data_IF_946921655645
#
_entry.id   IF_946921655645
#
_cell.length_a   1.000
_cell.length_b   1.000
_cell.length_c   1.000
_cell.angle_alpha   90.00
_cell.angle_beta   90.00
_cell.angle_gamma   90.00
#
_symmetry.space_group_name_H-M   'P 1'
#
loop_
_entity.id
_entity.type
_entity.pdbx_description
1 polymer ?
#
# COMPACT_ATOMS: atom_id res chain seq x y z
N UNK A 1 56.26 -52.75 31.18
CA UNK A 1 57.38 -51.52 31.21
C UNK A 1 57.26 -50.44 31.72
N UNK A 2 57.87 -49.90 32.61
CA UNK A 2 57.59 -48.27 33.15
C UNK A 2 57.44 -47.03 32.89
N UNK A 3 56.60 -46.57 33.33
CA UNK A 3 56.73 -45.53 34.02
C UNK A 3 56.30 -44.49 32.74
N UNK A 4 55.28 -42.90 33.02
CA UNK A 4 55.62 -41.84 34.27
C UNK A 4 54.05 -41.22 35.26
N UNK A 5 54.46 -40.49 36.26
CA UNK A 5 53.70 -40.27 37.23
C UNK A 5 53.36 -38.61 36.38
N UNK A 6 52.28 -37.81 37.06
CA UNK A 6 52.39 -36.53 37.85
C UNK A 6 51.18 -35.97 38.13
N UNK A 7 50.77 -35.79 40.07
CA UNK A 7 49.17 -35.19 40.24
C UNK A 7 49.68 -33.53 40.04
N UNK A 8 48.42 -32.76 39.74
CA UNK A 8 48.42 -31.41 40.32
C UNK A 8 47.11 -30.95 40.77
N UNK A 9 46.87 -30.65 41.84
CA UNK A 9 45.61 -30.53 42.99
C UNK A 9 45.07 -28.71 42.67
N UNK A 10 44.00 -28.23 42.48
CA UNK A 10 43.34 -27.63 43.32
C UNK A 10 41.79 -27.05 42.37
N UNK A 11 41.05 -26.79 44.24
CA UNK A 11 40.01 -26.21 44.22
C UNK A 11 39.66 -25.04 43.95
N UNK A 12 39.00 -24.48 43.99
CA UNK A 12 37.82 -23.14 44.11
C UNK A 12 36.86 -22.70 44.30
N UNK A 13 36.08 -23.22 45.06
CA UNK A 13 35.02 -22.26 45.84
C UNK A 13 33.95 -20.97 44.72
N UNK A 14 32.50 -22.01 45.21
CA UNK A 14 31.45 -21.36 46.33
C UNK A 14 30.78 -20.12 45.19
N UNK A 15 29.49 -20.42 44.94
CA UNK A 15 28.65 -19.20 45.30
C UNK A 15 28.09 -17.63 44.40
N UNK A 16 27.22 -18.05 43.39
CA UNK A 16 26.74 -17.10 42.89
C UNK A 16 25.13 -17.12 42.61
N UNK A 17 24.44 -16.90 43.05
CA UNK A 17 22.42 -16.90 42.66
C UNK A 17 22.60 -15.68 41.55
N UNK A 18 21.89 -15.42 40.45
CA UNK A 18 21.32 -14.66 39.58
C UNK A 18 20.32 -15.08 38.69
N UNK A 19 19.13 -15.12 39.20
CA UNK A 19 17.78 -14.93 38.32
C UNK A 19 17.94 -13.93 36.94
N UNK A 20 18.65 -13.69 35.91
CA UNK A 20 18.18 -12.75 35.43
C UNK A 20 17.22 -13.07 34.32
N UNK A 21 16.26 -11.99 34.69
CA UNK A 21 15.43 -11.48 33.91
C UNK A 21 15.72 -11.26 32.80
N UNK A 22 15.48 -11.99 31.46
CA UNK A 22 16.05 -11.80 30.13
C UNK A 22 14.77 -10.58 29.78
N UNK A 23 15.95 -9.52 29.27
CA UNK A 23 15.13 -8.24 28.64
C UNK A 23 14.67 -9.06 27.37
N UNK A 24 13.06 -8.80 27.24
CA UNK A 24 12.15 -8.60 26.40
C UNK A 24 13.09 -7.43 25.33
N UNK A 25 12.88 -7.90 24.04
CA UNK A 25 13.87 -6.81 23.27
C UNK A 25 13.08 -6.09 22.99
N UNK A 26 12.99 -4.83 23.44
CA UNK A 26 12.29 -3.40 22.62
C UNK A 26 12.18 -3.49 21.45
N UNK A 27 10.12 -3.84 21.10
CA UNK A 27 9.77 -3.70 20.09
C UNK A 27 10.52 -2.43 18.84
N UNK A 28 11.23 -2.90 17.61
CA UNK A 28 11.65 -1.41 16.95
C UNK A 28 10.40 -0.70 16.47
N UNK A 29 10.21 0.04 17.20
CA UNK A 29 9.60 1.61 16.55
C UNK A 29 9.65 1.72 15.45
N UNK A 30 9.21 0.93 14.39
CA UNK A 30 9.13 1.89 13.08
C UNK A 30 8.14 2.77 12.89
N UNK A 31 9.06 3.61 12.71
CA UNK A 31 8.16 5.60 12.83
C UNK A 31 7.11 5.22 12.01
N UNK A 32 5.70 5.57 12.70
CA UNK A 32 4.62 5.63 11.66
C UNK A 32 4.71 6.49 10.36
N UNK A 33 4.34 5.83 9.74
CA UNK A 33 4.38 6.49 8.04
C UNK A 33 2.69 7.06 8.04
N UNK A 34 2.90 8.37 7.33
CA UNK A 34 2.06 9.01 7.30
C UNK A 34 0.79 8.01 6.03
N UNK A 35 -0.52 8.43 5.99
CA UNK A 35 -1.15 7.64 5.23
C UNK A 35 -2.44 8.56 4.96
N UNK A 36 -3.29 8.30 3.58
CA UNK A 36 -4.08 8.77 3.34
C UNK A 36 -5.50 7.46 3.40
N UNK A 37 -6.49 7.52 4.11
CA UNK A 37 -7.44 6.53 4.01
C UNK A 37 -8.73 6.69 3.90
N UNK A 38 -9.42 6.10 3.46
CA UNK A 38 -10.85 5.73 3.30
C UNK A 38 -11.49 4.76 3.37
N UNK A 39 -12.66 5.37 3.53
CA UNK A 39 -13.96 3.81 3.63
C UNK A 39 -15.32 4.21 3.28
N UNK A 40 -15.47 4.02 1.75
CA UNK A 40 -16.91 3.65 1.28
C UNK A 40 -17.45 2.34 1.00
N UNK A 41 -18.94 2.72 1.07
CA UNK A 41 -20.00 1.76 0.15
C UNK A 41 -20.22 2.53 -0.98
N UNK A 42 -20.13 1.38 -1.96
CA UNK A 42 -20.78 1.31 -3.50
C UNK A 42 -22.31 0.25 -3.40
N UNK A 43 -22.99 0.81 -4.17
CA UNK A 43 -24.13 0.31 -4.06
C UNK A 43 -23.93 -0.49 -5.75
N UNK A 44 -22.57 -1.69 -5.71
CA UNK A 44 -22.68 -2.48 -6.72
C UNK A 44 -21.94 -3.78 -6.28
N UNK A 45 -21.82 -4.92 -6.80
CA UNK A 45 -21.61 -6.06 -6.24
C UNK A 45 -19.76 -6.22 -6.66
N UNK A 46 -18.80 -6.72 -5.71
CA UNK A 46 -17.50 -6.53 -6.05
C UNK A 46 -16.69 -6.45 -7.14
N UNK A 47 -17.28 -7.62 -8.11
CA UNK A 47 -16.93 -7.74 -9.85
C UNK A 47 -17.12 -6.29 -10.33
N UNK A 48 -18.01 -5.99 -10.40
CA UNK A 48 -18.67 -4.29 -10.95
C UNK A 48 -17.20 -3.53 -10.18
N UNK A 49 -16.97 -3.15 -9.04
CA UNK A 49 -16.35 -2.23 -8.76
C UNK A 49 -14.73 -2.88 -8.85
N UNK A 50 -14.53 -4.30 -8.70
CA UNK A 50 -13.01 -4.56 -9.34
C UNK A 50 -12.96 -4.21 -11.09
N UNK A 51 -13.87 -4.22 -11.74
CA UNK A 51 -13.55 -4.18 -13.24
C UNK A 51 -13.44 -2.75 -13.22
N UNK A 52 -13.71 -1.67 -12.16
CA UNK A 52 -14.00 -0.37 -12.49
C UNK A 52 -12.48 0.19 -11.79
N UNK A 53 -11.80 -0.94 -10.92
CA UNK A 53 -10.29 -0.88 -10.55
C UNK A 53 -9.50 -0.95 -11.45
N UNK A 54 -9.66 -1.99 -11.99
CA UNK A 54 -8.91 -2.65 -13.01
C UNK A 54 -9.06 -2.58 -14.70
N UNK A 55 -9.89 -2.32 -15.43
CA UNK A 55 -10.03 -1.74 -16.56
C UNK A 55 -10.05 -1.06 -16.75
N UNK A 56 -9.41 -0.30 -18.05
CA UNK A 56 -9.08 1.03 -18.66
C UNK A 56 -9.58 2.09 -19.23
N UNK A 57 -10.70 1.05 -19.87
CA UNK A 57 -11.98 1.88 -20.31
C UNK A 57 -13.02 2.27 -19.17
N UNK A 58 -13.07 1.69 -18.14
CA UNK A 58 -13.60 2.29 -17.29
C UNK A 58 -12.64 3.00 -15.77
N UNK A 59 -11.53 2.32 -15.80
CA UNK A 59 -10.60 3.64 -14.92
C UNK A 59 -10.47 5.22 -15.63
N UNK A 60 -10.22 5.44 -16.65
CA UNK A 60 -10.09 6.28 -17.16
C UNK A 60 -11.45 7.21 -17.27
N UNK A 61 -12.79 7.24 -17.14
CA UNK A 61 -13.74 7.95 -17.11
C UNK A 61 -13.48 8.47 -15.50
N UNK A 62 -13.07 7.91 -14.74
CA UNK A 62 -12.95 8.82 -12.82
C UNK A 62 -11.90 9.13 -13.14
N UNK A 63 -10.70 8.80 -12.83
CA UNK A 63 -9.16 8.86 -12.76
C UNK A 63 -8.88 10.41 -13.35
N UNK A 64 -7.94 11.12 -12.48
CA UNK A 64 -7.15 12.42 -12.78
C UNK A 64 -6.66 12.21 -13.90
N UNK A 65 -5.45 11.32 -13.81
CA UNK A 65 -4.32 10.84 -14.70
C UNK A 65 -4.70 9.21 -15.79
N UNK A 66 -5.08 9.65 -16.76
CA UNK A 66 -5.31 8.36 -17.58
C UNK A 66 -4.64 6.58 -17.13
N UNK A 67 -4.81 5.52 -16.86
CA UNK A 67 -4.53 4.39 -17.37
C UNK A 67 -3.94 4.28 -18.08
N UNK A 68 -2.26 4.41 -18.24
CA UNK A 68 -1.65 3.44 -19.40
C UNK A 68 -1.15 2.13 -19.67
N UNK A 69 -0.87 1.61 -18.60
CA UNK A 69 -0.73 0.17 -18.12
C UNK A 69 -1.59 -0.42 -16.46
N UNK A 70 -1.94 -1.95 -16.73
CA UNK A 70 -2.11 -2.26 -15.51
C UNK A 70 -1.96 -3.80 -16.01
N UNK A 71 -0.38 -4.53 -15.38
CA UNK A 71 -0.07 -6.30 -15.67
C UNK A 71 -1.11 -6.71 -14.27
N UNK A 72 -2.08 -7.05 -14.30
CA UNK A 72 -2.81 -7.64 -13.10
C UNK A 72 -2.16 -9.38 -13.21
N UNK A 73 -0.58 -9.20 -12.40
CA UNK A 73 -0.03 -10.47 -11.75
C UNK A 73 0.84 -9.55 -10.99
N UNK A 74 1.46 -10.09 -9.89
CA UNK A 74 2.41 -9.97 -8.83
C UNK A 74 3.36 -9.70 -10.10
N UNK A 75 4.25 -8.17 -9.23
CA UNK A 75 5.34 -7.64 -9.90
C UNK A 75 5.32 -7.25 -11.39
N UNK A 76 3.83 -7.21 -11.70
CA UNK A 76 3.66 -6.52 -13.12
C UNK A 76 3.30 -4.67 -12.75
N UNK A 77 3.68 -4.54 -13.99
CA UNK A 77 3.52 -2.96 -14.22
C UNK A 77 2.03 -2.28 -14.09
N UNK A 78 2.02 -0.78 -13.47
CA UNK A 78 0.97 -0.06 -13.41
C UNK A 78 1.89 1.18 -13.51
N UNK A 79 0.99 1.75 -14.93
CA UNK A 79 1.45 3.09 -15.06
C UNK A 79 0.10 4.34 -15.43
N UNK A 80 0.14 5.66 -15.37
CA UNK A 80 -0.73 6.40 -15.47
C UNK A 80 0.01 7.60 -16.16
N UNK A 81 -0.35 8.43 -17.25
CA UNK A 81 0.10 9.48 -17.65
C UNK A 81 -1.06 9.93 -19.20
N UNK A 82 -0.73 11.01 -19.32
CA UNK A 82 -1.24 12.28 -20.12
C UNK A 82 -0.32 12.17 -21.22
N UNK A 83 -1.20 11.96 -22.76
CA UNK A 83 -0.10 12.56 -23.97
C UNK A 83 0.98 11.74 -24.17
N UNK A 84 1.46 10.32 -23.85
CA UNK A 84 2.32 9.56 -24.01
C UNK A 84 3.47 9.94 -22.62
N UNK A 85 3.37 11.05 -22.00
CA UNK A 85 3.89 11.57 -20.79
C UNK A 85 3.85 10.13 -19.85
N UNK A 86 4.48 9.19 -19.32
CA UNK A 86 4.06 8.81 -18.02
C UNK A 86 4.68 9.40 -16.63
N UNK A 87 3.48 9.72 -16.09
CA UNK A 87 3.15 10.22 -14.75
C UNK A 87 3.18 10.46 -13.49
N UNK A 88 2.94 8.88 -13.34
CA UNK A 88 2.89 8.24 -12.16
C UNK A 88 3.48 6.34 -12.55
N UNK A 89 4.08 5.78 -12.21
CA UNK A 89 4.22 4.17 -12.24
C UNK A 89 4.81 3.84 -10.68
N UNK A 90 4.96 2.09 -10.83
CA UNK A 90 4.84 1.66 -9.77
C UNK A 90 4.98 -0.12 -10.58
N UNK A 91 4.83 -1.02 -9.39
CA UNK A 91 4.55 -2.37 -9.59
C UNK A 91 3.33 -3.09 -8.98
N UNK A 92 2.60 -4.02 -8.91
CA UNK A 92 1.70 -4.92 -8.10
C UNK A 92 2.38 -5.62 -7.63
N UNK A 93 2.26 -5.22 -6.05
CA UNK A 93 3.17 -5.89 -5.33
C UNK A 93 1.90 -7.36 -4.58
N UNK A 94 0.89 -6.92 -4.58
CA UNK A 94 -0.61 -8.24 -4.19
C UNK A 94 -1.30 -7.94 -5.10
N UNK A 95 -1.94 -8.99 -5.39
CA UNK A 95 -3.56 -8.86 -6.37
C UNK A 95 -4.16 -10.50 -5.97
N UNK A 96 -5.51 -10.10 -5.76
CA UNK A 96 -6.29 -11.13 -5.39
C UNK A 96 -7.88 -10.70 -6.28
N UNK A 97 -8.29 -10.63 -7.08
CA UNK A 97 -8.95 -10.58 -8.13
C UNK A 97 -10.88 -10.51 -7.47
N UNK A 98 -11.35 -9.27 -7.07
CA UNK A 98 -12.38 -9.00 -6.76
C UNK A 98 -12.15 -9.02 -5.25
N UNK A 99 -10.71 -8.82 -4.75
CA UNK A 99 -10.90 -8.69 -3.27
C UNK A 99 -9.63 -7.48 -2.69
N UNK A 100 -8.47 -7.73 -3.39
CA UNK A 100 -7.51 -6.64 -3.25
C UNK A 100 -6.43 -6.54 -4.16
N UNK A 101 -6.06 -5.10 -4.18
CA UNK A 101 -5.19 -4.46 -5.07
C UNK A 101 -4.38 -3.73 -4.56
N UNK A 102 -3.26 -4.17 -4.54
CA UNK A 102 -1.91 -3.41 -3.56
C UNK A 102 -1.11 -3.35 -4.63
N UNK A 103 -0.46 -1.84 -5.06
CA UNK A 103 0.83 -1.43 -6.07
C UNK A 103 1.27 -0.30 -5.39
N UNK A 104 2.41 -0.60 -5.81
CA UNK A 104 3.84 0.66 -5.17
C UNK A 104 3.03 1.52 -6.26
N UNK A 105 3.61 2.91 -6.08
CA UNK A 105 3.20 4.24 -6.34
C UNK A 105 4.68 5.58 -6.22
N UNK A 106 4.98 5.54 -7.26
CA UNK A 106 6.07 6.37 -7.98
C UNK A 106 5.69 7.51 -8.42
N UNK A 107 5.70 9.25 -7.96
CA UNK A 107 5.87 10.62 -9.40
C UNK A 107 7.04 10.47 -10.04
N UNK A 108 6.59 10.51 -11.54
CA UNK A 108 7.64 11.18 -12.17
C UNK A 108 8.20 12.25 -11.89
N UNK A 109 9.41 12.19 -11.77
CA UNK A 109 10.10 13.54 -11.65
C UNK A 109 10.42 14.31 -9.82
N UNK A 110 9.93 13.28 -9.05
CA UNK A 110 10.27 13.55 -7.57
C UNK A 110 11.24 12.05 -7.28
N UNK A 111 12.11 12.53 -7.42
CA UNK A 111 13.31 10.72 -7.46
C UNK A 111 13.52 11.62 -5.92
N UNK A 112 13.66 12.57 -5.21
CA UNK A 112 14.00 12.32 -4.04
C UNK A 112 12.77 11.42 -3.04
N UNK A 113 11.67 11.81 -3.40
CA UNK A 113 10.41 11.52 -2.54
C UNK A 113 10.45 9.97 -2.82
N UNK A 114 9.98 8.86 -1.71
CA UNK A 114 10.29 7.52 -1.98
C UNK A 114 9.04 7.02 -2.40
N UNK A 115 9.03 5.95 -2.32
CA UNK A 115 8.32 5.40 -3.20
C UNK A 115 7.05 4.95 -1.75
N UNK A 116 5.91 4.87 -2.10
CA UNK A 116 4.69 4.80 -1.78
C UNK A 116 3.95 3.46 -2.22
N UNK A 117 2.63 3.40 -1.17
CA UNK A 117 2.03 1.88 -1.47
C UNK A 117 0.63 2.48 -1.53
N UNK A 118 0.23 1.79 -2.70
CA UNK A 118 -1.81 2.34 -2.45
C UNK A 118 -2.09 1.03 -2.08
N UNK A 119 -3.75 0.35 -1.39
CA UNK A 119 -4.44 -0.25 -1.25
C UNK A 119 -5.40 -0.32 -1.49
N UNK A 120 -6.31 -1.09 -2.25
CA UNK A 120 -7.58 -1.16 -2.30
C UNK A 120 -8.02 -2.26 -2.00
N UNK A 121 -8.96 -2.77 -0.80
CA UNK A 121 -9.40 -4.10 -0.38
C UNK A 121 -10.88 -3.75 -0.25
N UNK A 122 -11.36 -5.08 -1.15
CA UNK A 122 -12.49 -4.97 -1.70
C UNK A 122 -13.65 -6.31 -0.63
N UNK A 123 -15.01 -5.83 0.34
CA UNK A 123 -15.91 -6.56 0.57
C UNK A 123 -17.19 -6.68 0.61
N UNK A 124 -17.15 -8.12 -0.07
CA UNK A 124 -18.37 -8.53 -0.52
C UNK A 124 -19.43 -8.53 0.13
N UNK A 125 -20.60 -7.92 -0.13
CA UNK A 125 -21.66 -7.91 0.28
C UNK A 125 -23.33 -7.65 -0.39
N UNK A 126 -22.72 -8.36 -1.23
CA UNK A 126 -23.88 -8.59 -2.28
C UNK A 126 -24.30 -7.97 -3.10
N UNK A 127 -25.31 -7.10 -3.43
CA UNK A 127 -25.66 -5.81 -3.62
C UNK A 127 -24.91 -4.75 -3.71
N UNK A 128 -23.81 -5.00 -2.46
CA UNK A 128 -22.94 -3.74 -2.25
C UNK A 128 -21.32 -4.06 -1.65
N UNK A 129 -20.96 -3.16 -1.64
CA UNK A 129 -19.28 -3.65 -1.77
C UNK A 129 -18.68 -2.46 -0.88
N UNK A 130 -18.01 -2.93 0.25
CA UNK A 130 -17.24 -1.63 0.96
C UNK A 130 -16.02 -2.14 0.31
N UNK A 131 -15.36 -0.76 -0.15
CA UNK A 131 -13.97 -0.19 -0.19
C UNK A 131 -13.32 0.25 0.84
N UNK A 132 -12.28 -0.57 1.34
CA UNK A 132 -11.21 0.08 2.21
C UNK A 132 -9.94 0.60 0.98
N UNK A 133 -9.66 1.85 1.09
CA UNK A 133 -8.74 2.33 0.63
C UNK A 133 -7.65 3.17 1.17
N UNK A 134 -6.20 2.90 1.11
CA UNK A 134 -5.22 3.40 1.62
C UNK A 134 -4.20 3.72 0.55
N UNK A 135 -3.55 4.92 0.96
CA UNK A 135 -2.09 5.37 0.47
C UNK A 135 -1.16 5.67 1.38
N UNK A 136 -0.31 4.75 1.61
CA UNK A 136 0.74 4.84 2.99
C UNK A 136 2.14 4.51 2.51
N UNK A 137 2.63 5.47 3.11
CA UNK A 137 4.64 5.60 2.92
C UNK A 137 4.93 6.56 2.90
N UNK A 138 4.59 7.80 3.49
CA UNK A 138 4.63 9.08 3.42
C UNK A 138 5.99 9.28 4.69
N UNK A 139 6.98 10.12 3.91
CA UNK A 139 7.53 10.00 5.39
C UNK A 139 7.39 11.34 6.25
N UNK A 140 6.71 12.82 5.29
CA UNK A 140 6.74 13.44 6.23
C UNK A 140 5.24 14.27 4.82
N UNK A 141 4.63 15.58 5.80
CA UNK A 141 3.43 16.16 4.86
C UNK A 141 4.15 17.35 3.70
N UNK A 142 4.79 16.78 2.65
CA UNK A 142 5.38 16.87 1.38
C UNK A 142 4.48 17.08 0.53
N UNK A 143 4.81 17.78 -0.98
CA UNK A 143 3.86 18.02 -2.28
C UNK A 143 3.09 16.87 -2.04
N UNK A 144 4.33 16.20 -2.72
CA UNK A 144 3.53 13.99 -2.94
C UNK A 144 2.21 14.24 -1.89
N UNK A 145 2.33 14.23 -0.66
CA UNK A 145 1.45 13.91 0.21
C UNK A 145 0.21 15.00 0.02
N UNK A 146 0.32 16.22 -0.10
CA UNK A 146 -0.34 16.91 -0.37
C UNK A 146 -1.18 16.93 -1.19
N UNK A 147 -0.96 16.60 -2.87
CA UNK A 147 -1.13 16.24 -3.94
C UNK A 147 -2.17 14.93 -3.81
N UNK A 148 -1.81 13.60 -3.23
CA UNK A 148 -2.20 12.52 -2.93
C UNK A 148 -3.81 12.57 -2.23
N UNK A 149 -3.67 13.53 -0.91
CA UNK A 149 -4.58 14.26 -0.40
C UNK A 149 -5.89 14.70 -0.76
N UNK A 150 -5.48 15.45 -1.65
CA UNK A 150 -6.33 15.98 -2.41
C UNK A 150 -6.75 15.49 -3.43
N UNK A 151 -6.18 14.43 -4.40
CA UNK A 151 -6.59 13.64 -5.38
C UNK A 151 -7.46 12.60 -5.10
N UNK A 152 -7.42 11.57 -3.94
CA UNK A 152 -8.39 10.87 -3.75
C UNK A 152 -9.48 10.79 -3.50
N UNK A 153 -10.14 11.90 -2.65
CA UNK A 153 -11.15 12.12 -2.29
C UNK A 153 -12.30 12.54 -3.31
N UNK A 154 -11.62 12.98 -4.79
CA UNK A 154 -12.28 13.26 -6.12
C UNK A 154 -12.03 12.03 -6.86
N UNK A 155 -11.15 11.53 -7.16
CA UNK A 155 -11.14 9.70 -7.53
C UNK A 155 -12.09 9.28 -6.63
N UNK A 156 -12.04 8.96 -5.80
CA UNK A 156 -12.69 7.60 -5.29
C UNK A 156 -14.41 8.05 -4.97
N UNK A 157 -14.86 9.58 -5.02
CA UNK A 157 -16.20 10.02 -5.31
C UNK A 157 -16.53 10.09 -6.92
N UNK A 158 -15.41 9.73 -7.59
CA UNK A 158 -16.40 9.74 -9.36
C UNK A 158 -16.28 8.49 -9.26
N UNK A 159 -15.29 7.17 -8.74
CA UNK A 159 -15.72 5.68 -9.28
C UNK A 159 -16.92 5.84 -8.32
N UNK A 160 -17.36 5.91 -7.39
CA UNK A 160 -18.77 6.01 -6.87
C UNK A 160 -19.69 6.14 -7.73
N UNK A 161 -19.91 7.60 -8.10
CA UNK A 161 -20.76 7.67 -8.61
C UNK A 161 -21.00 7.40 -9.91
N UNK A 162 -19.77 7.07 -10.55
CA UNK A 162 -19.68 6.37 -12.49
C UNK A 162 -20.51 4.69 -12.19
N UNK A 163 -20.41 4.28 -10.82
CA UNK A 163 -20.67 2.83 -10.95
C UNK A 163 -22.20 2.73 -10.39
N UNK A 164 -22.67 3.89 -9.61
CA UNK A 164 -23.86 3.83 -8.97
C UNK A 164 -24.96 4.62 -9.87
N UNK A 165 -24.21 5.44 -10.97
CA UNK A 165 -25.62 6.67 -11.97
C UNK A 165 -25.66 6.13 -13.04
N UNK A 166 -23.77 5.25 -13.91
CA UNK A 166 -23.60 5.34 -15.19
C UNK A 166 -22.81 6.61 -15.92
N UNK A 167 -22.21 7.62 -15.19
CA UNK A 167 -21.81 8.76 -15.57
C UNK A 167 -20.80 9.03 -14.36
N UNK A 168 -19.97 9.90 -14.89
CA UNK A 168 -18.49 10.20 -13.88
C UNK A 168 -18.68 11.51 -13.24
N UNK A 169 -18.80 11.54 -12.30
CA UNK A 169 -18.68 13.31 -11.56
C UNK A 169 -18.22 14.13 -12.72
N UNK A 170 -18.90 15.39 -12.59
CA UNK A 170 -18.36 16.67 -13.90
C UNK A 170 -17.35 16.84 -13.23
N UNK A 171 -16.26 17.27 -13.79
CA UNK A 171 -14.86 17.76 -13.82
C UNK A 171 -15.44 19.20 -13.66
N UNK A 172 -14.95 20.06 -12.42
CA UNK A 172 -15.02 21.57 -12.34
C UNK A 172 -14.51 22.41 -13.75
N UNK A 173 -15.31 22.73 -14.53
CA UNK A 173 -14.78 23.60 -15.08
C UNK A 173 -13.97 24.72 -14.92
N UNK A 174 -12.43 24.57 -15.00
CA UNK A 174 -11.73 25.52 -14.78
C UNK A 174 -11.98 26.95 -15.03
N UNK A 175 -12.76 28.07 -13.99
CA UNK A 175 -13.50 29.05 -14.40
C UNK A 175 -12.40 30.35 -14.91
#
# INVERSE_FOLDING_TARGET
MRLSSIIFLALFFILGAGCSRGDKPAASVVPQQLAVKSKIFIGKPAKDVWAALTEENLVNQYYLVPLIKLEQKVGGEIAYGIQDELVVYGKVIEIQPGKLLKHSFNYKGTAADPETTVIYKLTDMGQMTLLEFSHEGFPAENQTYANVSGGWPVILSGLKTLLETGAPLPWPKQG
#
